data_IF_008830604481
#
_entry.id   IF_008830604481
#
_cell.length_a   1.000
_cell.length_b   1.000
_cell.length_c   1.000
_cell.angle_alpha   90.00
_cell.angle_beta   90.00
_cell.angle_gamma   90.00
#
_symmetry.space_group_name_H-M   'P 1'
#
loop_
_entity.id
_entity.type
_entity.pdbx_description
1 polymer ?
#
# COMPACT_ATOMS: atom_id res chain seq x y z
N UNK A 1 32.32 -45.98 49.16
CA UNK A 1 32.70 -44.60 49.98
C UNK A 1 32.58 -43.28 48.48
N UNK A 2 31.65 -43.04 48.57
CA UNK A 2 31.98 -41.46 47.74
C UNK A 2 32.53 -40.61 48.37
N UNK A 3 32.92 -39.89 47.24
CA UNK A 3 34.31 -39.16 47.55
C UNK A 3 33.51 -37.76 48.39
N UNK A 4 33.59 -36.67 49.53
CA UNK A 4 33.32 -35.97 50.02
C UNK A 4 33.00 -34.51 48.93
N UNK A 5 33.98 -34.80 47.74
CA UNK A 5 33.81 -34.53 46.77
C UNK A 5 32.37 -33.98 45.69
N UNK A 6 32.09 -35.55 45.68
CA UNK A 6 31.28 -36.06 45.20
C UNK A 6 29.95 -35.46 45.56
N UNK A 7 29.67 -35.61 46.97
CA UNK A 7 28.58 -34.92 47.63
C UNK A 7 28.46 -33.71 47.66
N UNK A 8 29.80 -32.87 47.64
CA UNK A 8 29.13 -31.40 47.39
C UNK A 8 29.39 -31.01 45.86
N UNK A 9 29.69 -31.65 45.08
CA UNK A 9 29.41 -31.60 43.45
C UNK A 9 28.08 -31.87 43.26
N UNK A 10 27.15 -33.06 44.04
CA UNK A 10 25.85 -33.02 43.71
C UNK A 10 25.07 -32.11 44.24
N UNK A 11 24.74 -31.22 45.10
CA UNK A 11 24.74 -29.89 46.26
C UNK A 11 24.74 -28.97 45.47
N UNK A 12 26.06 -28.68 44.68
CA UNK A 12 26.07 -27.88 43.88
C UNK A 12 25.34 -28.01 42.61
N UNK A 13 25.58 -29.27 42.07
CA UNK A 13 24.13 -29.60 40.65
C UNK A 13 22.67 -28.90 40.67
N UNK A 14 22.56 -29.86 42.26
CA UNK A 14 21.22 -29.32 42.58
C UNK A 14 20.54 -28.16 42.73
N UNK A 15 21.73 -27.34 43.54
CA UNK A 15 21.10 -25.80 43.67
C UNK A 15 21.34 -25.23 42.24
N UNK A 16 22.19 -25.62 41.09
CA UNK A 16 22.42 -24.46 39.80
C UNK A 16 21.19 -25.19 39.18
N UNK A 17 20.29 -26.27 39.17
CA UNK A 17 19.48 -27.20 38.73
C UNK A 17 17.87 -26.34 38.91
N UNK A 18 17.76 -26.24 40.71
CA UNK A 18 17.03 -25.14 41.39
C UNK A 18 16.76 -23.77 40.89
N UNK A 19 18.32 -23.17 40.42
CA UNK A 19 18.14 -21.87 39.96
C UNK A 19 17.99 -21.62 38.96
N UNK A 20 18.05 -22.54 38.03
CA UNK A 20 17.79 -22.60 36.90
C UNK A 20 16.71 -22.89 36.13
N UNK A 21 15.91 -23.80 37.15
CA UNK A 21 14.68 -24.00 37.07
C UNK A 21 13.37 -22.80 38.02
N UNK A 22 13.94 -22.27 38.75
CA UNK A 22 13.34 -21.26 39.19
C UNK A 22 13.17 -19.53 38.30
N UNK A 23 14.57 -19.60 37.57
CA UNK A 23 14.55 -18.13 36.58
C UNK A 23 13.74 -19.05 35.57
N UNK A 24 13.68 -20.12 34.91
CA UNK A 24 12.94 -20.30 33.79
C UNK A 24 11.64 -20.08 33.96
N UNK A 25 10.99 -20.25 35.29
CA UNK A 25 9.42 -20.39 35.38
C UNK A 25 9.31 -19.07 36.09
N UNK A 26 10.25 -17.69 36.57
CA UNK A 26 10.12 -16.20 36.19
C UNK A 26 9.75 -16.16 34.97
N UNK A 27 11.20 -16.19 33.81
CA UNK A 27 10.83 -15.83 32.57
C UNK A 27 9.45 -16.03 31.80
N UNK A 28 9.30 -17.34 31.72
CA UNK A 28 7.75 -17.99 31.54
C UNK A 28 6.76 -16.85 32.07
N UNK A 29 6.62 -16.59 33.46
CA UNK A 29 5.63 -15.98 33.74
C UNK A 29 5.82 -14.27 33.00
N UNK A 30 7.01 -13.61 33.18
CA UNK A 30 7.33 -12.60 32.40
C UNK A 30 6.99 -12.30 30.87
N UNK A 31 7.50 -13.40 30.56
CA UNK A 31 6.96 -13.49 28.78
C UNK A 31 5.04 -13.85 28.50
N UNK A 32 4.37 -14.77 29.58
CA UNK A 32 3.28 -14.59 29.53
C UNK A 32 2.36 -13.26 29.82
N UNK A 33 3.11 -12.43 30.81
CA UNK A 33 2.62 -11.07 31.03
C UNK A 33 2.60 -10.36 29.69
N UNK A 34 4.08 -10.46 29.16
CA UNK A 34 4.48 -9.31 28.25
C UNK A 34 3.42 -9.76 26.99
N UNK A 35 3.06 -11.48 26.65
CA UNK A 35 2.05 -11.86 25.46
C UNK A 35 0.46 -11.15 26.03
N UNK A 36 0.35 -11.14 26.87
CA UNK A 36 -1.38 -10.93 27.13
C UNK A 36 -1.31 -9.43 27.45
N UNK A 37 0.13 -8.68 27.42
CA UNK A 37 -0.07 -7.25 27.33
C UNK A 37 -0.17 -6.66 26.16
N UNK A 38 0.78 -7.40 24.79
CA UNK A 38 0.38 -6.84 23.63
C UNK A 38 -1.03 -7.71 23.27
N UNK A 39 -1.72 -8.60 23.01
CA UNK A 39 -3.11 -9.15 22.71
C UNK A 39 -4.04 -7.83 23.29
N UNK A 40 -3.78 -7.73 24.32
CA UNK A 40 -4.71 -6.53 24.93
C UNK A 40 -4.77 -5.10 24.29
N UNK A 41 -3.10 -4.65 23.97
CA UNK A 41 -2.66 -3.57 23.12
C UNK A 41 -3.17 -3.84 21.96
N UNK A 42 -3.10 -4.82 21.26
CA UNK A 42 -3.96 -4.86 19.87
C UNK A 42 -5.21 -4.88 19.56
N UNK A 43 -5.86 -5.38 20.64
CA UNK A 43 -7.99 -5.53 20.83
C UNK A 43 -8.09 -4.26 21.04
N UNK A 44 -7.86 -3.13 22.11
CA UNK A 44 -7.50 -2.00 22.26
C UNK A 44 -7.49 -1.26 21.01
N UNK A 45 -6.92 -1.02 20.33
CA UNK A 45 -6.50 -0.45 19.17
C UNK A 45 -7.06 -0.94 17.80
N UNK A 46 -7.67 -2.21 17.52
CA UNK A 46 -8.79 -2.65 16.54
C UNK A 46 -9.99 -2.45 16.92
N UNK A 47 -10.54 -1.72 18.68
CA UNK A 47 -11.79 -1.77 18.91
C UNK A 47 -11.74 0.21 18.78
N UNK A 48 -10.65 0.70 19.02
CA UNK A 48 -10.44 1.79 18.93
C UNK A 48 -10.60 2.26 17.01
N UNK A 49 -10.14 1.96 16.18
CA UNK A 49 -10.60 1.69 14.81
C UNK A 49 -12.15 0.87 14.45
N UNK A 50 -12.26 0.55 14.98
CA UNK A 50 -14.09 -0.17 14.83
C UNK A 50 -15.19 1.42 15.69
N UNK A 51 -14.15 2.41 16.47
CA UNK A 51 -14.94 3.21 16.74
C UNK A 51 -14.82 4.25 15.83
N UNK A 52 -13.40 4.31 15.24
CA UNK A 52 -14.00 5.35 13.76
C UNK A 52 -14.69 5.31 12.96
N UNK A 53 -15.11 3.73 12.51
CA UNK A 53 -16.01 3.60 11.47
C UNK A 53 -17.19 3.09 12.09
N UNK A 54 -17.03 4.08 13.07
CA UNK A 54 -18.53 3.75 13.79
C UNK A 54 -19.94 4.41 13.52
N UNK A 55 -19.15 5.81 12.90
CA UNK A 55 -20.05 6.63 12.22
C UNK A 55 -20.14 6.22 10.49
N UNK A 56 -21.71 6.13 10.37
CA UNK A 56 -22.17 5.74 9.13
C UNK A 56 -21.60 5.95 7.80
N UNK A 57 -21.91 7.55 8.11
CA UNK A 57 -21.28 8.16 7.08
C UNK A 57 -19.79 8.06 6.03
N UNK A 58 -19.15 8.15 7.46
CA UNK A 58 -17.57 7.60 7.17
C UNK A 58 -17.26 6.04 6.59
N UNK A 59 -18.35 5.11 7.27
CA UNK A 59 -17.83 4.14 6.74
C UNK A 59 -18.06 3.86 5.61
N UNK A 60 -19.53 4.66 4.79
CA UNK A 60 -20.03 4.52 3.48
C UNK A 60 -18.90 5.51 2.56
N UNK A 61 -18.39 6.43 3.11
CA UNK A 61 -17.03 7.27 2.40
C UNK A 61 -15.70 6.39 2.05
N UNK A 62 -15.63 5.91 3.47
CA UNK A 62 -14.43 4.53 3.55
C UNK A 62 -14.67 3.56 2.82
N UNK A 63 -15.54 3.13 2.25
CA UNK A 63 -16.31 1.57 1.31
C UNK A 63 -15.61 2.36 0.18
N UNK A 64 -16.42 3.37 -0.23
CA UNK A 64 -16.42 4.21 -1.74
C UNK A 64 -15.05 4.47 -1.55
N UNK A 65 -14.05 5.10 -1.27
CA UNK A 65 -12.89 5.25 -1.14
C UNK A 65 -12.15 4.05 -1.92
N UNK A 66 -12.51 3.07 -1.07
CA UNK A 66 -11.78 1.41 -1.01
C UNK A 66 -11.93 0.66 -2.37
N UNK A 67 -13.12 0.63 -2.70
CA UNK A 67 -13.53 0.29 -3.97
C UNK A 67 -12.76 1.23 -5.35
N UNK A 68 -13.16 2.29 -5.33
CA UNK A 68 -12.64 2.74 -6.51
C UNK A 68 -11.03 3.27 -6.45
N UNK A 69 -9.94 3.13 -5.45
CA UNK A 69 -8.62 2.52 -4.98
C UNK A 69 -8.59 1.59 -5.57
N UNK A 70 -9.03 0.53 -5.16
CA UNK A 70 -9.10 -1.09 -5.54
C UNK A 70 -9.46 -1.41 -7.17
N UNK A 71 -9.88 -0.61 -8.03
CA UNK A 71 -10.19 0.14 -9.43
C UNK A 71 -9.16 0.38 -10.23
N UNK A 72 -8.88 1.48 -9.65
CA UNK A 72 -7.73 2.81 -9.97
C UNK A 72 -6.84 1.77 -10.02
N UNK A 73 -5.89 1.35 -8.94
CA UNK A 73 -4.51 0.31 -9.17
C UNK A 73 -4.37 -0.59 -10.59
N UNK A 74 -5.91 -1.11 -10.83
CA UNK A 74 -6.06 -2.34 -11.62
C UNK A 74 -5.92 -1.39 -13.02
N UNK A 75 -6.33 -0.28 -13.27
CA UNK A 75 -6.93 0.40 -14.25
C UNK A 75 -5.28 1.20 -15.12
N UNK A 76 -4.89 1.59 -13.56
CA UNK A 76 -3.33 1.77 -13.57
C UNK A 76 -2.42 1.38 -14.40
N UNK A 77 -2.13 -0.04 -14.00
CA UNK A 77 -1.46 -1.14 -14.72
C UNK A 77 -1.86 -1.13 -15.61
N UNK A 78 -3.20 -2.07 -16.71
CA UNK A 78 -3.55 -2.06 -17.88
C UNK A 78 -3.27 -0.96 -18.63
N UNK A 79 -3.69 0.50 -18.38
CA UNK A 79 -3.65 1.65 -18.82
C UNK A 79 -2.02 2.06 -19.19
N UNK A 80 -1.02 1.70 -18.29
CA UNK A 80 0.16 2.13 -18.46
C UNK A 80 1.40 1.05 -19.38
N UNK A 81 0.89 -0.34 -19.29
CA UNK A 81 1.02 -1.39 -19.78
C UNK A 81 0.88 -0.97 -21.31
N UNK A 82 -0.20 -0.55 -21.60
CA UNK A 82 -1.01 -0.07 -23.20
C UNK A 82 -0.51 1.05 -23.93
N UNK A 83 0.11 2.23 -23.06
CA UNK A 83 0.86 3.02 -23.11
C UNK A 83 2.46 2.41 -23.49
N UNK A 84 2.79 1.63 -22.91
CA UNK A 84 4.48 0.97 -22.90
C UNK A 84 4.14 0.49 -24.51
N UNK A 85 3.01 -0.52 -24.52
CA UNK A 85 2.83 -1.24 -25.90
C UNK A 85 2.83 -0.39 -27.04
N UNK A 86 2.29 0.58 -26.80
CA UNK A 86 2.15 1.39 -27.82
C UNK A 86 2.80 2.47 -28.20
N UNK A 87 3.94 2.63 -27.80
CA UNK A 87 5.10 3.69 -27.41
C UNK A 87 5.97 2.72 -28.20
N UNK A 88 6.04 1.32 -28.11
CA UNK A 88 7.04 -0.03 -28.71
C UNK A 88 6.75 -0.57 -30.25
N UNK A 89 5.59 0.11 -30.72
CA UNK A 89 5.02 -0.27 -31.95
C UNK A 89 5.67 0.48 -33.05
N UNK A 90 6.24 -0.70 -34.02
CA UNK A 90 6.89 0.09 -35.20
C UNK A 90 6.23 1.03 -35.91
N UNK A 91 7.23 2.10 -36.40
CA UNK A 91 6.81 3.11 -37.18
C UNK A 91 6.55 2.68 -38.63
N UNK A 92 5.98 1.92 -38.70
CA UNK A 92 5.07 2.06 -40.59
C UNK A 92 3.99 2.13 -40.78
N UNK A 93 3.64 1.80 -41.77
CA UNK A 93 2.16 2.23 -42.20
C UNK A 93 0.86 1.40 -41.63
N UNK A 94 1.13 0.34 -40.70
CA UNK A 94 0.25 -0.31 -40.11
C UNK A 94 -0.36 0.03 -38.88
N UNK A 95 0.26 0.97 -38.53
CA UNK A 95 0.07 1.72 -36.98
C UNK A 95 -0.90 2.30 -37.15
N UNK A 96 -2.04 2.18 -36.66
CA UNK A 96 -2.91 3.05 -36.96
C UNK A 96 -2.78 4.72 -35.90
N UNK A 97 -2.69 5.85 -36.12
CA UNK A 97 -2.95 7.04 -35.33
C UNK A 97 -4.21 6.75 -34.59
N UNK A 98 -5.20 6.01 -34.60
CA UNK A 98 -6.31 5.85 -33.79
C UNK A 98 -5.56 5.09 -32.40
N UNK A 99 -4.68 4.41 -32.42
CA UNK A 99 -4.23 3.44 -30.78
C UNK A 99 -3.75 4.57 -30.11
N UNK A 100 -2.71 5.28 -30.42
CA UNK A 100 -2.22 6.87 -29.84
C UNK A 100 -3.73 7.38 -29.17
N UNK A 101 -4.56 7.47 -30.15
CA UNK A 101 -5.75 8.49 -29.51
C UNK A 101 -6.31 8.08 -28.00
N UNK A 102 -6.97 6.69 -28.39
CA UNK A 102 -7.64 5.86 -27.61
C UNK A 102 -6.61 5.36 -26.28
N UNK A 103 -5.68 5.82 -26.19
CA UNK A 103 -4.61 5.34 -25.18
C UNK A 103 -4.64 6.72 -24.47
N UNK A 104 -4.35 7.81 -25.25
CA UNK A 104 -4.25 8.83 -24.85
C UNK A 104 -5.84 9.39 -24.15
N UNK A 105 -7.21 8.82 -24.30
CA UNK A 105 -8.02 9.26 -23.98
C UNK A 105 -8.51 8.35 -22.66
N UNK A 106 -8.20 7.37 -22.77
CA UNK A 106 -7.81 6.58 -21.20
C UNK A 106 -6.87 6.94 -20.04
N UNK A 107 -5.73 7.67 -20.52
CA UNK A 107 -4.75 8.24 -19.42
C UNK A 107 -5.97 9.60 -18.95
N UNK A 108 -6.26 10.23 -19.75
CA UNK A 108 -7.90 11.37 -19.01
C UNK A 108 -8.11 11.15 -18.46
N UNK A 109 -8.81 9.69 -18.70
CA UNK A 109 -10.12 9.75 -17.65
C UNK A 109 -9.04 8.80 -16.55
N UNK A 110 -8.04 8.26 -16.62
CA UNK A 110 -7.73 7.33 -15.23
C UNK A 110 -6.68 9.15 -14.50
N UNK A 111 -6.23 10.31 -15.08
CA UNK A 111 -5.98 11.62 -14.33
C UNK A 111 -7.27 12.28 -13.66
N UNK A 112 -8.39 11.75 -14.27
CA UNK A 112 -9.96 12.42 -13.87
C UNK A 112 -10.12 11.69 -12.42
N UNK A 113 -10.26 9.97 -12.46
CA UNK A 113 -10.70 8.88 -11.43
C UNK A 113 -9.46 9.74 -10.19
N UNK A 114 -8.11 9.57 -10.81
CA UNK A 114 -7.10 9.95 -9.64
C UNK A 114 -7.07 11.51 -8.54
N UNK A 115 -7.90 12.37 -9.76
CA UNK A 115 -7.91 13.78 -9.00
C UNK A 115 -9.99 13.24 -8.45
N UNK A 116 -10.59 12.91 -8.76
CA UNK A 116 -11.84 12.64 -7.94
C UNK A 116 -11.32 12.14 -6.97
N UNK A 117 -10.28 10.71 -6.81
CA UNK A 117 -10.21 10.23 -5.81
C UNK A 117 -9.55 10.68 -4.62
N UNK A 118 -8.49 11.79 -4.82
CA UNK A 118 -7.67 12.94 -3.83
C UNK A 118 -8.90 13.47 -3.29
N UNK A 119 -9.96 13.67 -3.80
CA UNK A 119 -10.80 14.76 -3.25
C UNK A 119 -11.99 14.31 -2.32
N UNK A 120 -12.09 13.11 -2.73
CA UNK A 120 -13.11 12.40 -1.82
C UNK A 120 -12.20 11.93 -0.67
N UNK A 121 -10.80 11.51 -0.53
CA UNK A 121 -9.81 10.61 0.70
C UNK A 121 -9.66 12.43 1.69
N UNK A 122 -9.06 13.91 0.75
CA UNK A 122 -9.03 15.25 1.46
C UNK A 122 -10.14 15.58 2.07
N UNK A 123 -11.37 15.45 1.89
CA UNK A 123 -12.67 15.40 2.28
C UNK A 123 -12.58 14.64 3.29
N UNK A 124 -12.71 13.33 3.39
CA UNK A 124 -12.52 12.64 4.47
C UNK A 124 -11.58 12.45 5.53
N UNK A 125 -10.56 12.86 5.18
CA UNK A 125 -9.61 13.39 6.12
C UNK A 125 -9.57 14.91 6.77
N UNK A 126 -10.77 15.72 6.08
CA UNK A 126 -10.89 17.07 6.91
C UNK A 126 -12.28 16.65 8.11
N UNK A 127 -13.07 15.79 8.11
CA UNK A 127 -13.90 14.87 8.59
C UNK A 127 -13.47 14.54 9.64
N UNK A 128 -12.15 13.57 9.46
CA UNK A 128 -12.13 12.32 10.60
C UNK A 128 -11.13 13.17 11.70
N UNK A 129 -10.22 14.39 11.25
CA UNK A 129 -9.84 15.18 11.94
C UNK A 129 -9.90 15.49 13.59
N UNK A 130 -11.02 15.47 13.90
CA UNK A 130 -11.49 15.45 15.05
C UNK A 130 -11.83 14.06 16.23
N UNK A 131 -11.47 12.99 15.07
CA UNK A 131 -11.11 11.38 15.99
C UNK A 131 -10.57 11.27 16.88
N UNK A 132 -10.64 10.51 17.78
CA UNK A 132 -9.92 10.53 18.91
C UNK A 132 -8.25 9.32 18.84
N UNK A 133 -8.63 8.83 17.73
CA UNK A 133 -7.44 7.39 16.75
C UNK A 133 -7.05 8.47 15.65
N UNK A 134 -5.60 7.79 15.21
CA UNK A 134 -5.11 8.08 13.82
C UNK A 134 -5.18 7.27 13.30
N UNK A 135 -5.43 6.13 13.43
CA UNK A 135 -5.40 4.77 12.32
C UNK A 135 -5.72 5.53 11.21
N UNK A 136 -7.20 5.37 11.09
CA UNK A 136 -8.04 5.68 9.48
C UNK A 136 -7.40 6.98 9.40
N UNK A 137 -7.47 7.97 9.70
CA UNK A 137 -6.73 9.56 8.88
C UNK A 137 -4.85 9.14 8.90
N UNK A 138 -4.42 8.15 9.16
CA UNK A 138 -2.93 7.57 8.38
C UNK A 138 -3.03 7.08 7.50
N UNK A 139 -4.54 5.57 7.43
CA UNK A 139 -4.30 4.92 6.52
C UNK A 139 -4.78 5.68 4.97
N UNK A 140 -5.68 6.79 5.34
CA UNK A 140 -5.97 8.11 4.27
C UNK A 140 -5.26 8.46 3.77
N UNK A 141 -4.04 9.17 4.42
CA UNK A 141 -3.01 9.56 3.87
C UNK A 141 -1.95 8.82 3.12
N UNK A 142 -1.92 7.82 3.80
CA UNK A 142 -0.77 6.86 3.11
C UNK A 142 -1.44 6.25 1.52
N UNK A 143 -2.80 6.11 1.71
CA UNK A 143 -3.65 6.32 0.18
C UNK A 143 -3.41 7.47 -0.36
N UNK A 144 -3.70 8.47 -0.27
CA UNK A 144 -3.64 9.88 -0.72
C UNK A 144 -2.36 10.11 -1.73
N UNK A 145 -0.61 9.36 -0.86
CA UNK A 145 0.08 9.41 -1.29
C UNK A 145 0.86 8.62 -2.31
N UNK A 146 -0.32 7.04 -2.05
CA UNK A 146 -0.27 6.29 -3.61
C UNK A 146 -0.80 6.99 -4.42
N UNK A 147 -2.30 7.67 -4.44
CA UNK A 147 -2.97 7.78 -5.80
C UNK A 147 -2.37 9.29 -6.28
N UNK A 148 -1.58 10.01 -5.32
CA UNK A 148 -0.89 10.82 -6.22
C UNK A 148 0.41 10.34 -7.19
N UNK A 149 0.96 9.18 -6.30
CA UNK A 149 2.39 8.08 -7.44
C UNK A 149 1.36 7.98 -8.17
N UNK A 150 0.11 7.32 -8.60
CA UNK A 150 -0.37 6.83 -9.84
C UNK A 150 -0.58 7.98 -10.69
N UNK A 151 -1.33 9.03 -10.27
CA UNK A 151 -1.28 9.95 -10.93
C UNK A 151 -0.09 10.84 -12.18
N UNK A 152 0.64 10.53 -11.26
CA UNK A 152 2.18 11.18 -11.78
C UNK A 152 2.93 10.12 -12.70
N UNK A 153 2.75 8.82 -12.72
CA UNK A 153 2.87 7.68 -13.23
C UNK A 153 1.72 7.97 -14.51
N UNK A 154 0.15 7.96 -14.51
CA UNK A 154 -0.63 8.78 -15.75
C UNK A 154 0.08 9.98 -16.54
N UNK A 155 0.74 10.86 -15.72
CA UNK A 155 1.32 12.02 -16.37
C UNK A 155 2.49 11.50 -17.52
N UNK A 156 3.73 10.71 -16.81
CA UNK A 156 4.65 10.12 -17.19
C UNK A 156 4.12 9.08 -18.45
N UNK A 157 3.37 8.40 -18.52
CA UNK A 157 2.66 7.33 -19.89
C UNK A 157 2.22 8.61 -20.51
N UNK A 158 1.43 9.10 -20.51
CA UNK A 158 0.86 10.50 -21.65
C UNK A 158 1.93 11.23 -22.40
N UNK A 159 2.68 11.07 -21.33
CA UNK A 159 4.45 12.07 -22.77
C UNK A 159 4.43 11.15 -22.85
N UNK A 160 5.07 10.01 -22.58
CA UNK A 160 5.45 8.44 -23.70
C UNK A 160 4.93 8.44 -24.73
N UNK A 161 3.23 8.36 -24.97
CA UNK A 161 2.63 8.13 -25.62
C UNK A 161 2.49 9.19 -26.96
N UNK A 162 2.58 10.83 -26.27
CA UNK A 162 2.32 11.73 -26.74
C UNK A 162 3.50 12.15 -27.86
N UNK A 163 5.06 11.54 -27.44
CA UNK A 163 5.54 12.01 -28.17
C UNK A 163 6.45 10.72 -28.85
N UNK A 164 5.77 9.43 -28.97
CA UNK A 164 5.49 8.73 -29.73
C UNK A 164 4.34 8.94 -30.70
N UNK A 165 3.35 9.20 -30.83
CA UNK A 165 2.68 10.02 -31.35
C UNK A 165 2.94 10.93 -32.62
N UNK A 166 3.61 11.87 -31.62
CA UNK A 166 4.00 12.77 -32.81
C UNK A 166 6.06 12.48 -33.68
N UNK A 167 6.37 11.24 -32.91
CA UNK A 167 7.73 11.10 -33.73
C UNK A 167 6.92 10.44 -35.16
N UNK A 168 5.73 9.68 -34.57
CA UNK A 168 5.26 8.73 -35.59
C UNK A 168 4.61 9.30 -37.09
N UNK A 169 4.15 10.54 -36.96
CA UNK A 169 3.49 12.01 -37.73
C UNK A 169 4.97 12.83 -38.33
N UNK A 170 5.73 12.67 -37.22
CA UNK A 170 6.93 13.02 -38.21
C UNK A 170 7.67 12.18 -39.70
N UNK A 171 7.84 11.09 -38.78
CA UNK A 171 8.53 10.26 -39.52
C UNK A 171 7.81 9.21 -40.76
N UNK A 172 6.21 9.46 -41.06
CA UNK A 172 5.97 9.08 -42.04
C UNK A 172 5.68 10.80 -43.14
N UNK A 173 5.62 11.46 -42.46
CA UNK A 173 5.52 13.08 -43.02
C UNK A 173 6.66 12.72 -44.14
N UNK A 174 8.00 12.52 -43.35
CA UNK A 174 9.64 13.00 -44.02
C UNK A 174 9.33 11.03 -45.41
N UNK A 175 8.59 10.11 -45.06
CA UNK A 175 8.77 9.34 -45.52
C UNK A 175 7.75 9.31 -46.92
N UNK A 176 6.57 10.02 -46.99
CA UNK A 176 6.10 10.46 -47.57
C UNK A 176 6.48 11.64 -48.98
N UNK A 177 7.41 12.25 -48.68
CA UNK A 177 8.22 13.68 -49.72
C UNK A 177 9.08 12.67 -50.28
N UNK A 178 9.18 11.36 -50.51
CA UNK A 178 10.76 11.04 -51.36
C UNK A 178 10.16 10.38 -52.85
#
# INVERSE_FOLDING_TARGET
MTSALEVEFEKAENIARAALNARKDELAAEEAGIAEGRVRFEAERLIQFYNELGDREVAEEVATIVLRYKKLERTVGETTAAALHVASLPLDETTHVSQYSNILDQIESLEDECRELEVLVHSLLTTTTSFRGDTLPTVLRDISVIIAGHAENAACARDVVQCSKENYRMGIGTLTLI
#
